data_IF_953003972665
#
_entry.id   IF_953003972665
#
_cell.length_a   1.000
_cell.length_b   1.000
_cell.length_c   1.000
_cell.angle_alpha   90.00
_cell.angle_beta   90.00
_cell.angle_gamma   90.00
#
_symmetry.space_group_name_H-M   'P 1'
#
loop_
_entity.id
_entity.type
_entity.pdbx_description
1 polymer ?
#
# COMPACT_ATOMS: atom_id res chain seq x y z
N UNK A 1 8.81 -25.47 35.95
CA UNK A 1 6.64 -24.70 36.55
C UNK A 1 6.95 -23.26 36.16
N UNK A 2 8.07 -22.44 37.22
CA UNK A 2 8.10 -21.31 37.27
C UNK A 2 8.79 -20.46 36.40
N UNK A 3 10.03 -21.15 35.90
CA UNK A 3 10.65 -20.58 35.31
C UNK A 3 10.43 -20.08 33.43
N UNK A 4 9.51 -21.56 33.05
CA UNK A 4 8.80 -21.73 31.96
C UNK A 4 7.40 -20.28 32.06
N UNK A 5 7.40 -20.50 32.56
CA UNK A 5 5.79 -19.06 32.92
C UNK A 5 6.58 -17.99 32.52
N UNK A 6 7.63 -17.79 33.38
CA UNK A 6 8.30 -16.21 32.81
C UNK A 6 9.08 -15.82 31.86
N UNK A 7 9.23 -17.11 31.26
CA UNK A 7 9.90 -17.30 29.56
C UNK A 7 8.65 -16.89 28.46
N UNK A 8 7.92 -17.48 28.98
CA UNK A 8 6.42 -17.37 27.79
C UNK A 8 6.02 -15.71 28.25
N UNK A 9 5.95 -14.83 29.54
CA UNK A 9 5.28 -13.69 29.90
C UNK A 9 6.30 -12.86 28.70
N UNK A 10 7.61 -13.21 29.18
CA UNK A 10 8.90 -12.12 28.05
C UNK A 10 8.76 -11.88 26.82
N UNK A 11 8.41 -13.63 26.44
CA UNK A 11 8.44 -13.79 24.78
C UNK A 11 7.22 -12.75 24.65
N UNK A 12 5.80 -12.60 24.72
CA UNK A 12 5.07 -12.09 24.15
C UNK A 12 4.64 -10.66 24.86
N UNK A 13 5.75 -10.36 25.60
CA UNK A 13 5.71 -8.58 25.79
C UNK A 13 6.46 -7.98 24.68
N UNK A 14 7.57 -8.88 24.12
CA UNK A 14 8.57 -8.87 22.70
C UNK A 14 7.39 -8.53 21.46
N UNK A 15 6.43 -9.23 21.52
CA UNK A 15 5.81 -9.00 19.87
C UNK A 15 4.92 -7.60 20.39
N UNK A 16 5.07 -7.26 21.37
CA UNK A 16 3.87 -5.43 21.70
C UNK A 16 4.50 -4.63 20.53
N UNK A 17 3.39 -4.01 19.53
CA UNK A 17 3.56 -3.62 18.45
C UNK A 17 3.18 -1.95 18.65
N UNK A 18 3.84 -1.06 17.86
CA UNK A 18 3.69 0.63 18.11
C UNK A 18 1.78 0.49 17.54
N UNK A 19 1.70 -0.20 17.59
CA UNK A 19 -0.33 0.16 16.64
C UNK A 19 -0.92 1.27 17.35
N UNK A 20 -0.64 1.56 18.24
CA UNK A 20 -1.70 2.45 19.21
C UNK A 20 -0.86 4.03 19.42
N UNK A 21 0.41 4.32 18.67
CA UNK A 21 1.46 5.62 18.82
C UNK A 21 0.46 6.07 17.31
N UNK A 22 -0.45 5.51 16.65
CA UNK A 22 -0.80 6.80 15.53
C UNK A 22 -1.91 7.86 15.66
N UNK A 23 -1.56 8.86 14.70
CA UNK A 23 -2.48 9.80 14.95
C UNK A 23 -4.25 9.96 14.64
N UNK A 24 -4.68 10.84 15.11
CA UNK A 24 -5.75 10.82 15.04
C UNK A 24 -6.82 10.83 13.63
N UNK A 25 -7.62 9.78 13.50
CA UNK A 25 -8.17 10.03 11.92
C UNK A 25 -8.42 10.89 11.18
N UNK A 26 -8.93 12.10 11.92
CA UNK A 26 -9.27 13.37 11.55
C UNK A 26 -7.53 14.14 11.16
N UNK A 27 -6.64 13.74 12.06
CA UNK A 27 -4.97 14.60 11.94
C UNK A 27 -4.23 13.69 10.44
N UNK A 28 -4.88 12.67 9.51
CA UNK A 28 -4.63 12.14 8.54
C UNK A 28 -5.17 13.13 7.24
N UNK A 29 -6.02 14.00 7.69
CA UNK A 29 -6.55 14.88 6.47
C UNK A 29 -4.93 15.75 5.90
N UNK A 30 -4.22 16.10 6.63
CA UNK A 30 -3.05 16.59 6.22
C UNK A 30 -2.07 16.02 5.23
N UNK A 31 -2.13 14.49 5.08
CA UNK A 31 -1.49 13.99 4.18
C UNK A 31 -2.41 13.49 2.74
N UNK A 32 -3.50 13.87 3.03
CA UNK A 32 -4.62 14.37 1.62
C UNK A 32 -4.34 15.21 0.49
N UNK A 33 -3.50 15.86 0.48
CA UNK A 33 -3.53 16.86 0.00
C UNK A 33 -3.33 16.37 -1.57
N UNK A 34 -3.68 17.40 -2.67
CA UNK A 34 -3.95 17.22 -4.21
C UNK A 34 -2.48 17.09 -4.45
N UNK A 35 -1.31 17.29 -4.19
CA UNK A 35 0.28 17.45 -4.23
C UNK A 35 0.47 16.15 -3.96
N UNK A 36 0.19 15.25 -2.87
CA UNK A 36 0.68 13.79 -2.13
C UNK A 36 0.44 13.11 -2.85
N UNK A 37 -0.92 13.03 -3.98
CA UNK A 37 -1.66 11.73 -4.68
C UNK A 37 -0.52 11.52 -5.75
N UNK A 38 -1.15 10.01 -5.39
CA UNK A 38 -0.23 8.92 -5.93
C UNK A 38 0.28 9.42 -7.46
N UNK A 39 -1.14 9.75 -7.98
CA UNK A 39 -1.44 10.32 -9.69
C UNK A 39 -2.07 11.94 -9.53
N UNK A 40 -1.05 13.08 -9.49
CA UNK A 40 -1.45 14.60 -9.07
C UNK A 40 -1.63 15.28 -10.31
N UNK A 41 -1.65 14.35 -11.54
CA UNK A 41 -2.31 15.44 -12.86
C UNK A 41 -2.29 13.84 -13.82
N UNK A 42 -4.07 14.28 -14.16
CA UNK A 42 -4.58 13.56 -14.92
C UNK A 42 -3.95 13.26 -16.59
N UNK A 43 -3.69 14.26 -17.02
CA UNK A 43 -2.73 14.24 -18.31
C UNK A 43 -1.55 13.48 -18.68
N UNK A 44 -0.92 13.27 -17.31
CA UNK A 44 0.20 13.17 -17.09
C UNK A 44 -0.04 11.54 -16.87
N UNK A 45 -1.01 10.85 -16.53
CA UNK A 45 -1.60 9.45 -16.26
C UNK A 45 -2.40 8.63 -17.21
N UNK A 46 -3.02 9.66 -18.21
CA UNK A 46 -3.63 9.29 -19.28
C UNK A 46 -2.06 8.97 -20.32
N UNK A 47 -1.09 9.63 -20.20
CA UNK A 47 0.03 9.48 -21.07
C UNK A 47 0.67 8.03 -20.96
N UNK A 48 0.91 8.04 -20.01
CA UNK A 48 1.73 7.07 -19.13
C UNK A 48 0.83 5.54 -19.24
N UNK A 49 -0.30 5.67 -19.26
CA UNK A 49 -0.99 4.40 -19.45
C UNK A 49 -1.32 4.06 -21.27
N UNK A 50 -1.22 5.57 -21.88
CA UNK A 50 -1.31 5.17 -23.00
C UNK A 50 0.33 4.39 -23.65
N UNK A 51 1.15 5.16 -23.10
CA UNK A 51 2.71 4.40 -23.63
C UNK A 51 2.80 3.18 -22.57
N UNK A 52 1.91 2.45 -21.56
CA UNK A 52 1.98 1.52 -20.82
C UNK A 52 1.61 0.25 -21.80
N UNK A 53 -0.10 0.60 -22.37
CA UNK A 53 -0.72 -0.55 -23.17
C UNK A 53 0.14 -0.78 -24.61
N UNK A 54 0.74 0.42 -25.18
CA UNK A 54 1.71 0.19 -26.36
C UNK A 54 2.61 -0.29 -26.03
N UNK A 55 3.64 -0.54 -25.17
CA UNK A 55 4.71 -1.51 -24.83
C UNK A 55 4.27 -2.72 -24.05
N UNK A 56 3.76 -2.41 -23.33
CA UNK A 56 3.51 -3.65 -22.19
C UNK A 56 2.18 -3.86 -21.90
N UNK A 57 1.14 -3.69 -22.39
CA UNK A 57 -0.65 -4.14 -22.59
C UNK A 57 -0.65 -5.90 -21.98
N UNK A 58 0.16 -6.46 -23.23
CA UNK A 58 0.29 -8.23 -22.64
C UNK A 58 0.83 -8.37 -21.48
N UNK A 59 1.92 -7.75 -20.75
CA UNK A 59 2.03 -8.35 -19.58
C UNK A 59 0.77 -8.09 -18.76
N UNK A 60 0.14 -7.92 -18.47
CA UNK A 60 -1.14 -7.68 -17.63
C UNK A 60 -0.74 -5.95 -16.82
N UNK A 61 -2.10 -4.97 -17.12
CA UNK A 61 -2.32 -3.65 -16.89
C UNK A 61 -1.84 -3.07 -15.46
N UNK A 62 -2.19 -1.87 -14.99
CA UNK A 62 -2.13 -1.47 -13.77
C UNK A 62 -3.19 -1.47 -13.37
N UNK A 63 -4.41 -1.95 -13.76
CA UNK A 63 -5.43 -1.99 -13.16
C UNK A 63 -6.10 -3.13 -12.45
N UNK A 64 -6.67 -3.47 -11.37
CA UNK A 64 -6.26 -4.93 -10.66
C UNK A 64 -7.46 -5.61 -11.44
N UNK A 65 -7.77 -5.83 -12.25
CA UNK A 65 -8.56 -7.00 -13.22
C UNK A 65 -8.02 -7.55 -14.28
N UNK A 66 -7.35 -8.55 -14.51
CA UNK A 66 -7.40 -9.66 -14.95
C UNK A 66 -6.66 -10.05 -16.20
N UNK A 67 -5.53 -10.57 -16.13
CA UNK A 67 -5.39 -11.67 -17.17
C UNK A 67 -4.29 -11.27 -18.19
N UNK A 68 -2.71 -12.01 -18.10
CA UNK A 68 -1.88 -11.61 -18.93
C UNK A 68 -2.55 -12.90 -20.14
N UNK A 69 -2.47 -11.80 -21.32
CA UNK A 69 -2.81 -12.14 -22.71
C UNK A 69 -2.80 -10.89 -23.89
N UNK A 70 -3.05 -9.98 -23.16
CA UNK A 70 -2.68 -8.44 -23.90
C UNK A 70 -4.08 -8.17 -24.75
N UNK A 71 -5.02 -8.75 -24.44
CA UNK A 71 -6.71 -8.30 -25.29
C UNK A 71 -7.69 -7.87 -24.52
N UNK A 72 -7.42 -5.91 -23.77
CA UNK A 72 -8.88 -5.86 -23.51
C UNK A 72 -9.93 -5.45 -24.27
#
# INVERSE_FOLDING_TARGET
MGTDLKLLIILVALLSGCANLGVKPWERGQFAREDMQLEADEMDMAIEDHIYFSKEGASGGRTLAGGGCGCN
#
